data_IF_722594477877
#
_entry.id   IF_722594477877
#
_cell.length_a   1.000
_cell.length_b   1.000
_cell.length_c   1.000
_cell.angle_alpha   90.00
_cell.angle_beta   90.00
_cell.angle_gamma   90.00
#
_symmetry.space_group_name_H-M   'P 1'
#
loop_
_entity.id
_entity.type
_entity.pdbx_description
1 polymer ?
#
# COMPACT_ATOMS: atom_id res chain seq x y z
N UNK A 1 10.70 -9.79 6.59
CA UNK A 1 9.69 -10.67 6.56
C UNK A 1 8.73 -10.05 7.35
N UNK A 2 7.30 -10.27 7.12
CA UNK A 2 6.43 -9.55 8.20
C UNK A 2 6.27 -10.55 9.63
N UNK A 3 6.38 -9.79 10.35
CA UNK A 3 5.93 -10.04 11.65
C UNK A 3 5.46 -9.10 12.72
N UNK A 4 5.43 -9.29 14.14
CA UNK A 4 5.12 -8.77 15.00
C UNK A 4 6.47 -7.26 15.30
N UNK A 5 6.90 -7.73 15.25
CA UNK A 5 8.23 -7.07 15.96
C UNK A 5 8.49 -6.09 14.77
N UNK A 6 8.58 -6.68 13.11
CA UNK A 6 9.02 -6.05 11.59
C UNK A 6 7.92 -4.89 11.40
N UNK A 7 6.37 -5.52 12.00
CA UNK A 7 5.61 -4.17 11.64
C UNK A 7 5.42 -3.28 13.15
N UNK A 8 5.81 -3.70 13.95
CA UNK A 8 5.88 -2.48 15.51
C UNK A 8 7.09 -1.53 15.01
N UNK A 9 8.39 -1.88 14.19
CA UNK A 9 9.54 -0.99 14.27
C UNK A 9 9.00 0.13 12.97
N UNK A 10 8.45 -0.64 11.83
CA UNK A 10 7.81 0.14 10.75
C UNK A 10 6.95 1.45 11.43
N UNK A 11 5.89 0.73 12.45
CA UNK A 11 5.06 2.32 12.76
C UNK A 11 5.83 3.25 13.42
N UNK A 12 6.46 2.57 14.40
CA UNK A 12 7.54 3.41 15.17
C UNK A 12 8.34 4.40 14.34
N UNK A 13 9.16 3.89 12.95
CA UNK A 13 9.64 4.89 12.22
C UNK A 13 9.14 5.42 11.27
N UNK A 14 7.31 5.11 10.95
CA UNK A 14 6.38 6.48 10.38
C UNK A 14 6.19 7.41 11.42
N UNK A 15 6.12 7.31 12.87
CA UNK A 15 5.62 8.31 13.41
C UNK A 15 6.38 8.96 13.40
N UNK A 16 7.92 8.70 13.75
CA UNK A 16 9.06 10.06 14.16
C UNK A 16 9.40 10.46 12.70
N UNK A 17 8.77 10.14 11.49
CA UNK A 17 9.33 10.99 10.22
C UNK A 17 9.39 12.78 10.65
N UNK A 18 10.38 12.76 10.22
CA UNK A 18 10.61 14.73 10.08
C UNK A 18 10.49 15.10 8.72
N UNK A 19 10.03 16.57 8.88
CA UNK A 19 10.34 17.81 7.53
C UNK A 19 11.03 17.58 6.71
N UNK A 20 11.84 18.24 6.02
CA UNK A 20 13.20 18.79 5.34
C UNK A 20 13.85 19.71 5.75
N UNK A 21 13.20 20.26 7.12
CA UNK A 21 13.87 21.03 8.18
C UNK A 21 14.22 20.60 9.42
N UNK A 22 13.84 18.77 9.67
CA UNK A 22 14.11 18.16 10.49
C UNK A 22 13.19 18.71 12.03
N UNK A 23 12.14 19.03 11.53
CA UNK A 23 11.39 19.20 12.20
C UNK A 23 10.02 17.85 12.50
N UNK A 24 9.94 16.65 13.34
CA UNK A 24 8.62 15.93 13.75
C UNK A 24 7.54 16.55 13.01
N UNK A 25 6.89 15.70 12.16
CA UNK A 25 5.73 15.87 11.54
C UNK A 25 4.56 14.90 12.02
N UNK A 26 2.97 14.76 12.59
CA UNK A 26 2.54 13.70 13.07
C UNK A 26 2.01 13.32 11.32
N UNK A 27 2.68 11.72 10.73
CA UNK A 27 2.23 10.97 9.82
C UNK A 27 2.06 9.63 10.49
N UNK A 28 0.81 9.12 10.29
CA UNK A 28 0.20 7.81 10.82
C UNK A 28 0.14 7.14 9.67
N UNK A 29 0.26 5.71 10.37
CA UNK A 29 -0.36 4.28 9.41
C UNK A 29 -1.52 4.40 9.31
N UNK A 30 -2.02 4.28 7.57
CA UNK A 30 -3.63 4.28 7.85
C UNK A 30 -3.95 2.37 6.89
N UNK A 31 -2.55 2.01 6.36
CA UNK A 31 -3.30 0.71 5.57
C UNK A 31 -1.97 -0.21 5.06
N UNK A 32 -2.24 -1.19 5.30
CA UNK A 32 -1.33 -2.55 5.04
C UNK A 32 -1.10 -3.06 3.79
N UNK A 33 -0.39 -2.77 2.62
CA UNK A 33 -0.79 -3.93 1.41
C UNK A 33 0.54 -4.90 1.20
N UNK A 34 -0.21 -5.54 1.23
CA UNK A 34 0.77 -7.47 0.95
C UNK A 34 0.47 -8.14 -0.11
N UNK A 35 1.07 -9.15 -0.30
CA UNK A 35 1.31 -10.36 -1.53
C UNK A 35 0.41 -11.63 -0.57
N UNK A 36 -0.21 -12.10 -1.35
CA UNK A 36 -0.98 -12.96 -1.08
C UNK A 36 -0.92 -14.09 -0.35
N UNK A 37 0.73 -14.09 -0.15
CA UNK A 37 1.47 -15.32 0.59
C UNK A 37 1.54 -14.55 1.94
N UNK A 38 1.20 -13.59 2.08
CA UNK A 38 1.22 -12.93 3.62
C UNK A 38 0.37 -12.71 4.18
N UNK A 39 -1.23 -13.15 3.95
CA UNK A 39 -2.81 -12.87 3.88
C UNK A 39 -2.99 -13.36 5.55
N UNK A 40 -2.56 -14.73 5.83
CA UNK A 40 -2.99 -15.03 7.30
C UNK A 40 -2.02 -14.84 7.98
N UNK A 41 -0.18 -14.33 7.92
CA UNK A 41 0.33 -13.89 9.09
C UNK A 41 -0.08 -12.45 9.11
N UNK A 42 -0.47 -11.61 7.96
CA UNK A 42 -1.16 -10.24 8.47
C UNK A 42 -2.01 -10.52 9.64
N UNK A 43 -3.39 -11.47 8.91
CA UNK A 43 -4.28 -11.68 9.87
C UNK A 43 -4.46 -11.96 10.95
N UNK A 44 -3.50 -12.67 11.73
CA UNK A 44 -3.11 -13.38 12.58
C UNK A 44 -2.59 -12.33 13.56
N UNK A 45 -1.72 -11.31 13.00
CA UNK A 45 -0.98 -9.99 13.28
C UNK A 45 -1.96 -9.06 13.79
N UNK A 46 -3.24 -8.68 13.01
CA UNK A 46 -3.95 -7.24 13.16
C UNK A 46 -4.94 -7.86 13.56
N UNK A 47 -5.62 -9.50 14.03
CA UNK A 47 -7.06 -9.57 14.46
C UNK A 47 -7.08 -10.04 15.50
N UNK A 48 -6.01 -10.85 15.71
CA UNK A 48 -5.84 -11.75 17.23
C UNK A 48 -5.79 -11.15 18.07
N UNK A 49 -6.80 -11.45 19.32
CA UNK A 49 -6.94 -11.02 20.68
C UNK A 49 -5.67 -10.71 21.61
N UNK A 50 -4.74 -12.10 21.62
CA UNK A 50 -3.46 -12.53 22.20
C UNK A 50 -2.29 -12.33 20.96
N UNK A 51 -1.11 -12.05 21.59
CA UNK A 51 0.07 -12.06 20.90
C UNK A 51 0.31 -13.35 20.72
N UNK A 52 0.74 -13.74 19.32
CA UNK A 52 0.88 -14.66 18.69
C UNK A 52 2.11 -15.29 18.87
N UNK A 53 2.35 -16.88 19.37
CA UNK A 53 3.48 -17.43 19.59
C UNK A 53 3.80 -17.21 21.16
N UNK A 54 3.20 -16.58 21.76
CA UNK A 54 3.64 -16.74 23.76
C UNK A 54 2.89 -17.38 24.05
N UNK A 55 3.67 -18.00 25.15
CA UNK A 55 2.86 -18.61 25.74
C UNK A 55 2.17 -17.96 27.15
N UNK A 56 2.47 -16.61 27.53
CA UNK A 56 1.88 -16.33 28.09
C UNK A 56 0.59 -15.16 27.66
N UNK A 57 -0.27 -14.79 28.50
CA UNK A 57 -1.69 -14.10 28.02
C UNK A 57 -1.47 -12.71 27.87
N UNK A 58 -0.49 -12.29 27.08
CA UNK A 58 -0.36 -11.10 26.35
C UNK A 58 -1.40 -10.38 25.51
N UNK A 59 -1.47 -9.04 25.81
CA UNK A 59 -2.38 -9.03 24.56
C UNK A 59 -1.79 -8.23 23.57
N UNK A 60 -2.24 -8.18 22.31
CA UNK A 60 -2.06 -8.04 21.48
C UNK A 60 -2.23 -6.63 20.77
N UNK A 61 -1.15 -5.82 21.22
CA UNK A 61 -0.90 -4.11 21.32
C UNK A 61 -1.44 -3.80 19.49
N UNK A 62 -0.83 -4.13 18.85
CA UNK A 62 -1.31 -3.61 17.62
C UNK A 62 -2.87 -3.30 17.20
N UNK A 63 -3.63 -4.63 17.51
CA UNK A 63 -4.88 -4.66 17.21
C UNK A 63 -5.71 -3.38 18.53
N UNK A 64 -4.95 -3.68 19.59
CA UNK A 64 -5.57 -3.00 20.60
C UNK A 64 -5.53 -1.08 20.48
N UNK A 65 -4.58 -0.88 19.92
CA UNK A 65 -4.06 0.65 20.16
C UNK A 65 -4.63 1.04 18.40
N UNK A 66 -5.06 0.07 17.54
CA UNK A 66 -5.69 0.35 16.33
C UNK A 66 -4.83 1.17 15.35
N UNK A 67 -3.86 0.94 15.51
CA UNK A 67 -2.62 2.14 14.50
C UNK A 67 -2.76 1.53 13.07
N UNK A 68 -3.22 0.84 12.60
CA UNK A 68 -4.05 0.70 11.09
C UNK A 68 -5.05 0.62 10.66
N UNK A 69 -6.14 1.79 10.84
CA UNK A 69 -7.65 1.54 10.89
C UNK A 69 -8.08 0.79 9.55
N UNK A 70 -7.23 1.36 8.61
CA UNK A 70 -7.33 0.65 7.25
C UNK A 70 -7.32 -0.81 7.30
N UNK A 71 -7.04 -1.72 8.03
CA UNK A 71 -6.69 -2.76 8.01
C UNK A 71 -5.64 -3.15 7.20
N UNK A 72 -5.77 -4.69 6.19
CA UNK A 72 -4.49 -5.11 5.16
C UNK A 72 -5.12 -4.82 3.98
N UNK A 73 -4.85 -4.97 2.67
CA UNK A 73 -5.23 -5.36 1.12
C UNK A 73 -4.01 -5.94 0.56
N UNK A 74 -4.69 -7.33 0.14
CA UNK A 74 -3.89 -8.19 -0.51
C UNK A 74 -3.76 -7.28 -2.02
N UNK A 75 -2.56 -7.46 -2.44
CA UNK A 75 -2.05 -7.26 -3.83
C UNK A 75 -1.54 -8.42 -4.45
N UNK A 76 -2.45 -8.90 -5.85
CA UNK A 76 -2.04 -9.88 -6.38
C UNK A 76 -1.03 -10.00 -7.49
N UNK A 77 -0.68 -8.28 -7.18
CA UNK A 77 0.51 -8.26 -8.15
C UNK A 77 1.63 -7.45 -7.88
N UNK A 78 2.17 -8.38 -6.66
CA UNK A 78 3.22 -8.65 -5.92
C UNK A 78 4.32 -9.96 -6.18
N UNK A 79 5.07 -9.58 -6.70
CA UNK A 79 5.64 -10.67 -7.34
C UNK A 79 6.85 -11.30 -5.89
N UNK A 80 6.95 -10.29 -4.83
CA UNK A 80 7.65 -10.80 -3.76
C UNK A 80 6.98 -11.29 -2.90
N UNK A 81 7.23 -12.69 -2.65
CA UNK A 81 6.54 -13.13 -1.36
C UNK A 81 6.37 -12.48 -0.07
N UNK A 82 7.93 -11.54 0.60
CA UNK A 82 8.16 -11.32 2.04
C UNK A 82 7.98 -9.71 1.91
N UNK A 83 7.77 -8.94 0.86
CA UNK A 83 7.86 -7.28 0.89
C UNK A 83 6.45 -7.11 1.02
N UNK A 84 6.13 -6.12 1.91
CA UNK A 84 4.98 -5.46 2.57
C UNK A 84 5.15 -3.84 2.22
N UNK A 85 4.20 -3.24 2.21
CA UNK A 85 4.20 -1.85 1.85
C UNK A 85 2.98 -1.01 3.06
N UNK A 86 3.39 -0.11 3.96
CA UNK A 86 2.51 0.68 4.53
C UNK A 86 2.22 1.86 3.89
N UNK A 87 0.92 2.05 3.72
CA UNK A 87 0.58 3.31 3.59
C UNK A 87 0.14 4.56 4.43
N UNK A 88 0.39 5.51 4.37
CA UNK A 88 0.62 6.99 5.38
C UNK A 88 -0.77 7.41 5.30
N UNK A 89 -0.82 8.47 6.38
CA UNK A 89 -2.24 9.79 5.91
C UNK A 89 -1.27 10.04 4.80
N UNK A 90 -0.13 10.34 4.37
CA UNK A 90 -0.01 11.61 3.50
C UNK A 90 -0.27 11.27 2.33
N UNK A 91 -0.52 9.80 1.93
CA UNK A 91 -1.44 9.23 0.92
C UNK A 91 -2.90 9.45 0.71
N UNK A 92 -4.19 9.66 1.39
CA UNK A 92 -5.27 9.66 1.92
C UNK A 92 -5.07 11.24 1.44
N UNK A 93 -4.49 12.51 2.26
CA UNK A 93 -4.25 13.70 1.76
C UNK A 93 -3.78 13.52 0.62
N UNK A 94 -4.06 12.83 -0.56
CA UNK A 94 -3.40 12.86 -1.73
C UNK A 94 -1.95 13.54 -1.88
N UNK A 95 -1.01 13.68 -1.61
CA UNK A 95 0.41 13.48 -1.88
C UNK A 95 0.86 12.69 -2.03
N UNK A 96 0.59 11.63 -1.42
CA UNK A 96 1.65 10.04 -1.97
C UNK A 96 1.70 10.25 -3.23
N UNK A 97 1.11 8.82 -3.46
CA UNK A 97 1.05 8.12 -5.28
C UNK A 97 0.23 8.62 -5.98
N UNK A 98 0.29 8.94 -6.71
CA UNK A 98 -0.47 9.61 -7.63
C UNK A 98 -0.60 8.81 -9.10
N UNK A 99 -1.85 8.81 -9.86
CA UNK A 99 -1.43 8.56 -11.15
C UNK A 99 -2.28 9.77 -11.67
N UNK A 100 -1.40 10.38 -12.78
CA UNK A 100 -1.75 11.53 -13.86
C UNK A 100 -2.28 11.02 -14.82
N UNK A 101 -3.87 11.25 -14.83
CA UNK A 101 -4.54 11.01 -16.44
C UNK A 101 -4.20 11.66 -17.20
N UNK A 102 -3.51 11.92 -18.62
CA UNK A 102 -3.70 12.89 -19.05
C UNK A 102 -4.69 12.78 -20.54
N UNK A 103 -4.85 11.97 -20.39
CA UNK A 103 -5.84 11.54 -22.22
C UNK A 103 -6.99 9.82 -21.18
N UNK A 104 -8.10 10.33 -21.21
CA UNK A 104 -8.89 8.85 -20.60
C UNK A 104 -8.96 8.16 -21.78
N UNK A 105 -9.55 6.63 -21.05
CA UNK A 105 -9.55 5.67 -22.36
C UNK A 105 -10.59 6.41 -23.50
N UNK A 106 -10.06 6.59 -24.69
CA UNK A 106 -11.28 6.89 -25.78
C UNK A 106 -11.32 5.58 -26.80
N UNK A 107 -12.22 5.77 -27.30
CA UNK A 107 -12.67 4.12 -28.37
C UNK A 107 -12.96 4.79 -29.89
N UNK A 108 -12.42 4.58 -31.06
CA UNK A 108 -13.06 4.78 -31.96
C UNK A 108 -13.09 3.99 -32.79
N UNK A 109 -13.81 3.85 -34.07
CA UNK A 109 -13.77 2.84 -34.88
C UNK A 109 -14.07 3.38 -36.43
N UNK A 110 -13.39 3.07 -37.17
CA UNK A 110 -13.49 2.91 -38.98
C UNK A 110 -13.38 2.06 -39.42
N UNK A 111 -14.11 2.09 -40.52
CA UNK A 111 -14.76 1.06 -41.79
C UNK A 111 -13.67 1.38 -42.51
N UNK A 112 -12.79 0.50 -43.17
CA UNK A 112 -12.04 0.76 -44.40
C UNK A 112 -12.84 -0.33 -45.83
N UNK A 113 -13.04 1.16 -46.69
CA UNK A 113 -13.44 1.01 -47.63
C UNK A 113 -13.41 0.29 -48.83
N UNK A 114 -11.77 -0.08 -48.71
CA UNK A 114 -11.08 -1.22 -49.64
C UNK A 114 -11.21 -2.84 -49.45
N UNK A 115 -11.28 -2.75 -48.08
CA UNK A 115 -11.26 -4.31 -47.47
C UNK A 115 -12.90 -4.75 -46.90
N UNK A 116 -13.36 -3.77 -46.76
CA UNK A 116 -14.76 -4.45 -45.75
C UNK A 116 -14.33 -4.38 -44.11
N UNK A 117 -13.37 -4.99 -43.54
CA UNK A 117 -12.68 -4.77 -42.60
C UNK A 117 -13.30 -3.77 -41.69
N UNK A 118 -13.73 -3.70 -40.57
CA UNK A 118 -13.44 -2.85 -39.54
C UNK A 118 -12.61 -2.39 -38.07
N UNK A 119 -11.81 -1.27 -37.92
CA UNK A 119 -10.24 -1.00 -37.36
C UNK A 119 -11.29 -0.78 -36.52
N UNK A 120 -10.59 -1.13 -35.05
CA UNK A 120 -10.98 -0.61 -33.39
C UNK A 120 -9.56 -0.14 -33.04
N UNK A 121 -9.71 1.35 -32.68
CA UNK A 121 -8.37 2.11 -32.05
C UNK A 121 -9.07 2.18 -30.84
N UNK A 122 -8.24 1.81 -29.63
CA UNK A 122 -8.43 2.38 -28.00
C UNK A 122 -6.70 3.18 -27.77
N UNK A 123 -7.07 4.26 -27.02
CA UNK A 123 -6.11 5.53 -27.20
C UNK A 123 -5.63 5.83 -25.53
N UNK A 124 -5.09 5.70 -24.90
CA UNK A 124 -5.13 5.84 -23.06
C UNK A 124 -3.86 6.79 -23.05
N UNK A 125 -3.81 7.53 -22.30
CA UNK A 125 -2.00 8.06 -21.91
C UNK A 125 -2.72 8.70 -20.16
N UNK A 126 -1.62 8.29 -19.50
CA UNK A 126 -1.48 8.00 -17.95
C UNK A 126 0.05 8.12 -17.49
N UNK A 127 0.41 8.46 -16.55
CA UNK A 127 1.70 8.45 -15.66
C UNK A 127 1.29 7.98 -14.46
N UNK A 128 2.43 7.27 -13.67
CA UNK A 128 2.43 7.22 -12.21
C UNK A 128 3.54 8.28 -11.89
N UNK A 129 3.62 8.44 -10.61
CA UNK A 129 4.58 9.37 -10.00
C UNK A 129 3.96 9.33 -7.82
N UNK A 130 5.08 10.23 -7.44
CA UNK A 130 4.52 10.65 -6.17
C UNK A 130 4.70 12.06 -6.10
N UNK A 131 4.29 12.49 -4.87
CA UNK A 131 4.88 14.19 -4.97
C UNK A 131 5.57 14.41 -3.31
N UNK A 132 5.02 13.56 -2.61
CA UNK A 132 6.20 12.79 -1.50
C UNK A 132 6.44 11.34 -0.49
N UNK A 133 7.42 11.09 -0.56
CA UNK A 133 8.08 10.38 -0.35
C UNK A 133 7.14 8.94 1.00
N UNK A 134 7.13 9.90 1.97
CA UNK A 134 6.13 9.84 2.96
C UNK A 134 5.10 9.52 3.52
N UNK A 135 4.49 8.99 1.91
CA UNK A 135 3.40 8.21 1.52
C UNK A 135 3.39 7.14 1.77
N UNK A 136 4.04 6.54 1.55
CA UNK A 136 4.40 5.09 1.34
C UNK A 136 5.66 4.99 2.59
N UNK A 137 5.80 3.63 3.78
CA UNK A 137 6.73 2.94 3.52
C UNK A 137 6.63 1.53 3.13
N UNK A 138 7.92 0.69 2.25
CA UNK A 138 7.96 -0.91 2.15
C UNK A 138 9.19 -1.20 2.66
N UNK A 139 8.81 -2.43 3.15
CA UNK A 139 10.11 -3.57 3.47
C UNK A 139 10.26 -4.48 1.97
N UNK A 140 11.51 -4.19 1.52
CA UNK A 140 11.73 -5.75 0.02
C UNK A 140 12.14 -7.29 1.33
N UNK A 141 11.11 -7.33 1.95
CA UNK A 141 11.43 -8.63 2.58
C UNK A 141 13.01 -9.11 2.97
N UNK A 142 13.46 -10.27 3.35
CA UNK A 142 14.31 -10.61 3.21
C UNK A 142 15.13 -11.78 2.04
#
# INVERSE_FOLDING_TARGET
DLNETSLEDALIDISTFTDDRGLTISVQATKLVIPPQLTFVADRILNSQQRVGTADNDINAIRNTGVLPGGYTVNHYLTDPDAFFILTSVTEAGEGLKMFQRTPMETSMEPDFSTGNIRYKARERYSFGFSDWRGIYGSQGA
#
